data_IF_569528360599
#
_entry.id   IF_569528360599
#
_cell.length_a   1.000
_cell.length_b   1.000
_cell.length_c   1.000
_cell.angle_alpha   90.00
_cell.angle_beta   90.00
_cell.angle_gamma   90.00
#
_symmetry.space_group_name_H-M   'P 1'
#
loop_
_entity.id
_entity.type
_entity.pdbx_description
1 polymer ?
#
# COMPACT_ATOMS: atom_id res chain seq x y z
N UNK A 1 -30.14 2.33 -46.45
CA UNK A 1 -29.62 1.76 -45.17
C UNK A 1 -28.14 1.74 -45.49
N UNK A 2 -27.64 3.14 -45.10
CA UNK A 2 -25.94 2.58 -45.12
C UNK A 2 -25.49 3.64 -43.51
N UNK A 3 -26.12 3.93 -42.71
CA UNK A 3 -25.87 4.68 -41.67
C UNK A 3 -25.23 3.58 -40.44
N UNK A 4 -25.35 2.51 -40.71
CA UNK A 4 -24.96 1.48 -39.48
C UNK A 4 -23.66 1.31 -39.74
N UNK A 5 -22.88 1.17 -41.01
CA UNK A 5 -21.25 0.81 -41.13
C UNK A 5 -20.75 2.29 -40.24
N UNK A 6 -21.13 3.43 -40.63
CA UNK A 6 -20.12 4.55 -40.41
C UNK A 6 -20.37 4.84 -39.03
N UNK A 7 -21.80 4.14 -37.86
CA UNK A 7 -21.61 4.56 -36.43
C UNK A 7 -20.84 3.31 -35.99
N UNK A 8 -20.61 2.15 -36.53
CA UNK A 8 -19.57 1.20 -36.22
C UNK A 8 -18.27 1.26 -36.08
N UNK A 9 -18.10 2.12 -37.05
CA UNK A 9 -16.56 2.45 -37.36
C UNK A 9 -16.34 3.58 -36.56
N UNK A 10 -16.70 4.40 -35.77
CA UNK A 10 -16.64 5.54 -35.05
C UNK A 10 -16.96 5.19 -33.68
N UNK A 11 -17.50 4.10 -33.21
CA UNK A 11 -17.62 3.03 -31.93
C UNK A 11 -16.51 2.55 -32.44
N UNK A 12 -15.73 2.03 -32.58
CA UNK A 12 -14.78 1.08 -32.45
C UNK A 12 -13.20 2.06 -32.90
N UNK A 13 -13.39 3.51 -33.47
CA UNK A 13 -12.61 4.25 -33.32
C UNK A 13 -12.40 4.86 -32.12
N UNK A 14 -13.72 4.90 -31.18
CA UNK A 14 -13.88 5.37 -29.98
C UNK A 14 -13.41 4.18 -28.65
N UNK A 15 -13.48 3.36 -29.20
CA UNK A 15 -12.73 2.00 -28.80
C UNK A 15 -11.54 2.17 -28.24
N UNK A 16 -10.84 2.24 -29.54
CA UNK A 16 -9.21 2.17 -29.82
C UNK A 16 -8.94 3.69 -29.19
N UNK A 17 -9.54 5.05 -29.61
CA UNK A 17 -8.77 6.00 -28.80
C UNK A 17 -9.25 5.61 -27.21
N UNK A 18 -10.03 5.36 -26.68
CA UNK A 18 -9.72 4.74 -24.82
C UNK A 18 -8.97 3.90 -24.59
N UNK A 19 -8.41 3.23 -25.79
CA UNK A 19 -7.55 1.85 -25.45
C UNK A 19 -6.01 2.69 -25.42
N UNK A 20 -5.89 3.68 -26.05
CA UNK A 20 -4.56 4.52 -26.52
C UNK A 20 -4.49 5.44 -25.55
N UNK A 21 -4.91 5.31 -24.11
CA UNK A 21 -5.02 6.23 -23.03
C UNK A 21 -4.75 5.66 -21.96
N UNK A 22 -4.87 4.70 -22.20
CA UNK A 22 -3.93 4.07 -20.65
C UNK A 22 -2.93 3.20 -21.10
N UNK A 23 -1.89 4.16 -21.63
CA UNK A 23 -0.75 3.96 -21.61
C UNK A 23 0.58 4.95 -21.16
N UNK A 24 0.00 4.97 -19.51
CA UNK A 24 0.93 5.15 -18.75
C UNK A 24 1.75 3.99 -17.99
N UNK A 25 2.43 2.97 -18.69
CA UNK A 25 3.27 2.02 -18.87
C UNK A 25 4.20 2.39 -17.99
N UNK A 26 4.23 2.22 -16.33
CA UNK A 26 5.31 2.50 -15.33
C UNK A 26 5.89 1.32 -15.60
N UNK A 27 6.93 1.08 -16.73
CA UNK A 27 7.46 0.20 -17.32
C UNK A 27 8.76 -0.55 -16.13
N UNK A 28 8.42 -0.83 -15.30
CA UNK A 28 8.99 -0.77 -13.97
C UNK A 28 8.85 -0.46 -12.44
N UNK A 29 7.65 0.54 -11.99
CA UNK A 29 7.02 0.33 -11.34
C UNK A 29 7.02 -0.66 -10.24
N UNK A 30 6.81 -1.41 -9.72
CA UNK A 30 5.61 -2.67 -8.52
C UNK A 30 4.88 -2.24 -7.91
N UNK A 31 4.54 -0.25 -7.76
CA UNK A 31 3.44 -0.31 -7.05
C UNK A 31 1.78 -0.68 -8.01
N UNK A 32 1.05 -1.29 -7.38
CA UNK A 32 -0.07 -0.77 -8.09
C UNK A 32 -0.75 0.62 -7.70
N UNK A 33 -1.43 1.41 -8.68
CA UNK A 33 -2.02 2.82 -8.48
C UNK A 33 -1.32 3.39 -7.42
N UNK A 34 0.13 3.97 -7.86
CA UNK A 34 1.19 4.73 -7.41
C UNK A 34 0.30 6.36 -7.14
N UNK A 35 -0.30 6.97 -8.12
CA UNK A 35 -1.15 8.26 -7.85
C UNK A 35 -1.92 7.79 -7.49
N UNK A 36 -3.29 6.53 -6.34
CA UNK A 36 -3.83 7.19 -6.40
C UNK A 36 -5.47 7.42 -7.11
N UNK A 37 -5.07 7.49 -8.63
CA UNK A 37 -5.75 7.65 -9.44
C UNK A 37 -7.57 6.41 -9.41
N UNK A 38 -6.80 5.83 -9.24
CA UNK A 38 -8.06 4.08 -9.21
C UNK A 38 -8.90 4.24 -7.79
N UNK A 39 -10.09 4.29 -7.82
CA UNK A 39 -10.75 3.93 -6.49
C UNK A 39 -11.59 3.17 -6.35
N UNK A 40 -11.64 2.34 -4.98
CA UNK A 40 -12.76 1.42 -5.12
C UNK A 40 -14.07 1.91 -5.01
N UNK A 41 -15.49 1.34 -4.85
CA UNK A 41 -16.94 1.84 -4.90
C UNK A 41 -16.90 2.74 -3.45
N UNK A 42 -16.21 2.26 -2.47
CA UNK A 42 -16.27 3.09 -1.05
C UNK A 42 -15.44 4.31 -1.19
N UNK A 43 -14.82 4.84 -1.86
CA UNK A 43 -13.36 6.03 -2.28
C UNK A 43 -12.16 5.24 -1.82
N UNK A 44 -12.15 4.11 -1.36
CA UNK A 44 -10.94 3.59 -0.92
C UNK A 44 -10.15 3.78 -1.92
N UNK A 45 -8.34 3.96 -1.87
CA UNK A 45 -7.67 3.67 -2.92
C UNK A 45 -7.84 2.60 -3.41
N UNK A 46 -7.81 1.82 -4.59
CA UNK A 46 -7.13 0.24 -4.81
C UNK A 46 -6.11 -0.44 -4.93
N UNK A 47 -5.63 -1.10 -4.19
CA UNK A 47 -5.26 -2.67 -4.23
C UNK A 47 -4.35 -1.71 -2.85
N UNK A 48 -5.15 -0.63 -1.94
CA UNK A 48 -4.24 -0.36 -0.36
C UNK A 48 -4.85 -0.91 0.38
N UNK A 49 -4.69 -0.87 1.47
CA UNK A 49 -5.40 -1.38 2.76
C UNK A 49 -4.75 -0.16 3.83
N UNK A 50 -5.96 -0.11 4.77
CA UNK A 50 -5.52 0.89 5.82
C UNK A 50 -5.33 0.00 7.55
N UNK A 51 -4.33 0.61 8.52
CA UNK A 51 -4.23 -0.14 9.61
C UNK A 51 -3.67 1.72 10.58
N UNK A 52 -4.69 1.44 11.30
CA UNK A 52 -4.21 2.54 12.92
C UNK A 52 -3.67 2.10 14.38
N UNK A 53 -3.17 2.51 14.74
CA UNK A 53 -3.53 2.00 16.12
C UNK A 53 -4.21 2.05 16.90
N UNK A 54 -4.90 3.62 16.88
CA UNK A 54 -6.23 3.83 17.66
C UNK A 54 -7.28 3.55 16.74
N UNK A 55 -8.22 2.88 17.14
CA UNK A 55 -9.56 2.38 16.49
C UNK A 55 -10.85 3.06 16.82
N UNK A 56 -10.57 4.04 17.32
CA UNK A 56 -11.54 5.10 18.01
C UNK A 56 -12.64 5.43 16.41
N UNK A 57 -13.85 5.50 16.41
CA UNK A 57 -14.83 6.23 15.47
C UNK A 57 -14.18 7.56 15.28
N UNK A 58 -13.98 7.69 13.87
CA UNK A 58 -13.25 9.47 13.17
C UNK A 58 -12.00 9.62 14.34
N UNK A 59 -11.03 8.64 14.85
CA UNK A 59 -10.03 8.71 15.16
C UNK A 59 -8.79 9.57 14.13
N UNK A 60 -9.28 8.77 12.55
CA UNK A 60 -8.27 9.01 11.80
C UNK A 60 -9.66 8.76 10.54
N UNK A 61 -9.12 9.58 9.13
CA UNK A 61 -10.09 9.39 8.07
C UNK A 61 -8.94 8.82 6.60
N UNK A 62 -9.11 8.33 5.79
CA UNK A 62 -8.63 8.16 4.61
C UNK A 62 -9.46 8.65 3.45
N UNK A 63 -8.55 9.53 2.54
CA UNK A 63 -9.50 9.88 1.47
C UNK A 63 -8.20 9.81 0.62
N UNK A 64 -9.10 10.11 -1.16
CA UNK A 64 -8.56 10.07 -1.95
C UNK A 64 -9.11 11.11 -2.75
N UNK A 65 -8.53 12.43 -2.78
CA UNK A 65 -8.96 13.95 -2.73
C UNK A 65 -8.33 14.46 -4.27
N UNK A 66 -9.02 15.42 -5.03
CA UNK A 66 -8.41 15.71 -6.22
C UNK A 66 -7.56 17.01 -6.04
N UNK A 67 -7.78 18.05 -5.18
CA UNK A 67 -7.29 19.20 -5.07
C UNK A 67 -6.20 18.89 -4.44
N UNK A 68 -5.14 19.59 -5.27
CA UNK A 68 -3.58 19.85 -4.67
C UNK A 68 -2.50 18.90 -4.88
N UNK A 69 -3.24 17.52 -6.05
CA UNK A 69 -2.52 16.70 -6.50
C UNK A 69 -0.97 17.10 -7.41
N UNK A 70 -0.16 15.85 -6.77
CA UNK A 70 1.35 16.26 -7.49
C UNK A 70 1.38 16.10 -9.26
N UNK A 71 0.64 14.92 -9.20
CA UNK A 71 0.77 14.86 -10.52
C UNK A 71 -0.89 14.03 -10.70
N UNK A 72 -1.02 13.56 -12.15
CA UNK A 72 -2.69 13.29 -12.23
C UNK A 72 -3.79 13.87 -11.60
N UNK A 73 -4.69 13.58 -11.52
CA UNK A 73 -6.47 14.02 -11.28
C UNK A 73 -6.18 14.07 -9.34
N UNK A 74 -5.57 13.07 -9.20
CA UNK A 74 -5.97 12.30 -7.27
C UNK A 74 -5.01 12.35 -6.64
N UNK A 75 -4.81 12.40 -5.08
CA UNK A 75 -4.13 11.82 -4.47
C UNK A 75 -4.51 11.47 -3.18
N UNK A 76 -3.60 10.48 -2.34
CA UNK A 76 -4.05 10.04 -1.25
C UNK A 76 -3.99 11.37 0.31
N UNK A 77 -4.72 11.49 0.95
CA UNK A 77 -4.85 12.19 2.31
C UNK A 77 -5.14 11.62 3.07
N UNK A 78 -4.15 11.18 4.44
CA UNK A 78 -4.29 10.89 5.71
C UNK A 78 -4.49 11.63 6.40
N UNK A 79 -5.56 11.63 7.49
CA UNK A 79 -5.97 12.72 8.34
C UNK A 79 -5.97 12.07 9.70
N UNK A 80 -5.31 11.97 10.83
CA UNK A 80 -4.91 12.09 12.17
C UNK A 80 -5.84 12.95 12.65
N UNK A 81 -6.96 12.68 13.49
CA UNK A 81 -7.86 14.11 14.58
C UNK A 81 -7.19 13.91 15.74
N UNK A 82 -6.83 13.13 16.29
CA UNK A 82 -6.18 13.11 17.42
C UNK A 82 -5.07 12.12 17.27
N UNK A 83 -3.92 12.09 18.28
CA UNK A 83 -2.65 11.41 18.50
C UNK A 83 -2.89 9.90 17.88
N UNK A 84 -2.34 9.71 16.26
CA UNK A 84 -2.42 8.34 16.16
C UNK A 84 -1.13 7.84 15.62
N UNK A 85 -1.08 6.73 15.31
CA UNK A 85 0.03 5.92 14.14
C UNK A 85 -0.84 5.38 12.94
N UNK A 86 -1.33 6.13 11.80
CA UNK A 86 -2.12 5.19 10.59
C UNK A 86 -1.30 5.48 9.55
N UNK A 87 -1.80 4.61 8.67
CA UNK A 87 -0.81 3.90 7.60
C UNK A 87 -1.73 3.38 6.63
N UNK A 88 -1.41 3.54 5.34
CA UNK A 88 -1.98 2.50 3.89
C UNK A 88 -0.93 2.11 3.95
N UNK A 89 -0.80 0.69 3.54
CA UNK A 89 -0.28 -0.12 2.92
C UNK A 89 -0.62 -0.78 1.56
N UNK A 90 0.53 -1.75 0.78
CA UNK A 90 0.71 -2.53 0.01
C UNK A 90 1.58 -3.65 -0.02
N UNK A 91 1.37 -4.69 -0.29
CA UNK A 91 2.76 -5.38 -0.23
C UNK A 91 3.13 -5.91 -1.31
N UNK A 92 4.76 -5.26 -1.63
CA UNK A 92 5.32 -5.25 -2.80
C UNK A 92 5.72 -6.48 -3.04
N UNK A 93 6.35 -7.45 -3.96
CA UNK A 93 6.60 -8.84 -4.56
C UNK A 93 8.06 -8.28 -4.76
N UNK A 94 9.23 -8.50 -4.39
CA UNK A 94 10.45 -8.20 -4.65
C UNK A 94 11.50 -9.64 -4.43
N UNK A 95 12.42 -9.48 -4.93
CA UNK A 95 13.43 -10.55 -5.56
C UNK A 95 14.52 -10.52 -4.22
N UNK A 96 15.34 -11.55 -3.57
CA UNK A 96 16.51 -11.22 -2.90
C UNK A 96 17.50 -10.98 -3.66
N UNK A 97 18.74 -10.23 -2.69
CA UNK A 97 20.02 -9.66 -2.98
C UNK A 97 19.39 -8.39 -4.47
N UNK A 98 18.67 -7.80 -4.35
CA UNK A 98 18.05 -6.82 -5.19
C UNK A 98 18.00 -5.63 -4.71
N UNK A 99 18.45 -4.57 -5.35
CA UNK A 99 18.51 -3.18 -5.00
C UNK A 99 16.83 -2.58 -5.40
N UNK A 100 16.65 -1.81 -4.40
CA UNK A 100 14.72 -1.22 -5.18
C UNK A 100 15.36 0.05 -4.46
N UNK A 101 14.51 1.30 -5.65
CA UNK A 101 14.33 2.26 -5.46
C UNK A 101 13.27 2.73 -5.07
N UNK A 102 12.83 3.19 -3.28
CA UNK A 102 11.41 3.31 -3.01
C UNK A 102 11.27 4.92 -2.44
N UNK A 103 9.85 5.65 -3.28
CA UNK A 103 9.78 7.00 -2.81
C UNK A 103 8.56 7.37 -3.03
N UNK A 104 7.73 8.51 -2.47
CA UNK A 104 6.97 9.08 -3.04
C UNK A 104 7.13 10.53 -2.92
N UNK A 105 5.85 11.18 -3.44
CA UNK A 105 5.79 12.95 -2.87
C UNK A 105 5.21 12.45 -1.77
N UNK A 106 5.81 13.51 -0.77
CA UNK A 106 4.54 13.93 0.31
C UNK A 106 4.49 15.32 0.85
N UNK A 107 3.25 16.04 1.45
CA UNK A 107 2.78 17.38 1.70
C UNK A 107 2.32 17.06 3.17
N UNK A 108 3.36 17.55 4.39
CA UNK A 108 2.44 17.47 5.68
C UNK A 108 2.04 18.72 6.19
N UNK A 109 0.96 18.77 6.61
CA UNK A 109 0.29 20.14 7.14
C UNK A 109 -0.16 19.61 8.71
N UNK A 110 -0.12 20.78 9.85
CA UNK A 110 -0.63 20.86 10.89
C UNK A 110 -0.50 19.76 12.06
N UNK A 111 0.73 19.00 11.90
CA UNK A 111 1.22 17.92 12.83
C UNK A 111 1.54 18.66 14.10
N UNK A 112 1.30 18.13 15.56
CA UNK A 112 1.60 18.94 16.33
C UNK A 112 3.12 18.00 17.60
N UNK A 113 3.01 16.88 17.53
CA UNK A 113 4.46 16.31 17.47
C UNK A 113 5.51 16.76 17.24
N UNK A 114 6.13 16.11 17.97
CA UNK A 114 8.05 16.57 17.35
C UNK A 114 8.31 15.32 16.75
N UNK A 115 7.78 13.93 17.15
CA UNK A 115 8.21 12.53 16.37
C UNK A 115 6.71 11.97 15.42
N UNK A 116 7.19 10.82 14.68
CA UNK A 116 6.22 10.59 14.05
C UNK A 116 5.48 11.36 13.11
N UNK A 117 6.60 12.07 11.94
CA UNK A 117 6.43 12.86 11.32
C UNK A 117 5.11 11.69 9.95
N UNK A 118 5.29 12.61 8.64
CA UNK A 118 4.82 11.55 7.70
C UNK A 118 5.92 11.40 6.64
N UNK A 119 5.59 10.08 6.76
CA UNK A 119 6.88 9.19 6.38
C UNK A 119 6.80 7.86 5.33
N UNK A 120 7.38 7.30 4.98
CA UNK A 120 7.37 5.90 4.65
C UNK A 120 8.14 4.88 5.32
N UNK A 121 7.46 3.63 5.60
CA UNK A 121 8.13 2.60 6.04
C UNK A 121 8.09 1.50 5.63
N UNK A 122 8.96 0.59 5.81
CA UNK A 122 8.86 -0.56 5.50
C UNK A 122 8.44 -1.99 6.88
N UNK A 123 7.76 -1.94 7.06
CA UNK A 123 6.92 -2.33 8.32
C UNK A 123 7.51 -3.76 8.68
N UNK A 124 7.77 -4.59 7.88
CA UNK A 124 8.07 -6.02 7.89
C UNK A 124 10.17 -6.01 8.29
N UNK A 125 10.60 -4.64 8.43
CA UNK A 125 11.80 -4.74 8.53
C UNK A 125 12.16 -3.71 9.38
N UNK A 126 11.34 -2.87 10.20
CA UNK A 126 10.88 -2.07 11.13
C UNK A 126 12.33 -0.97 10.23
N UNK A 127 11.89 -0.26 9.07
CA UNK A 127 12.44 1.14 8.59
C UNK A 127 11.35 1.64 8.15
N UNK A 128 12.15 3.07 8.97
CA UNK A 128 11.25 4.61 8.08
C UNK A 128 12.28 5.45 7.49
N UNK A 129 11.51 5.80 6.40
CA UNK A 129 12.38 6.85 5.83
C UNK A 129 12.42 8.20 6.87
N UNK A 130 12.85 9.80 6.14
CA UNK A 130 13.02 10.70 6.65
C UNK A 130 11.57 11.46 7.49
N UNK A 131 11.17 11.65 8.50
CA UNK A 131 9.88 12.24 8.55
C UNK A 131 9.65 13.70 8.49
N UNK A 132 8.53 13.76 7.51
CA UNK A 132 7.78 15.54 7.86
C UNK A 132 6.67 15.95 8.31
N UNK A 133 7.28 16.78 9.09
CA UNK A 133 6.41 17.31 10.32
C UNK A 133 5.40 18.56 8.95
N UNK A 134 6.16 19.61 8.37
CA UNK A 134 5.21 20.68 7.84
C UNK A 134 6.37 20.99 6.53
N UNK A 135 5.71 20.91 5.52
CA UNK A 135 6.01 21.55 4.34
C UNK A 135 5.67 22.87 3.63
N UNK A 136 5.22 23.28 4.12
CA UNK A 136 4.53 24.65 4.13
C UNK A 136 3.89 25.00 2.81
N UNK A 137 3.33 23.59 2.20
CA UNK A 137 2.28 23.24 1.37
C UNK A 137 2.65 22.88 0.49
N UNK A 138 3.96 22.99 0.11
CA UNK A 138 5.29 22.27 -1.04
C UNK A 138 4.68 20.64 -0.92
N UNK A 139 5.37 20.25 -2.47
CA UNK A 139 5.33 18.36 -2.45
C UNK A 139 6.73 18.15 -2.21
N UNK A 140 7.39 17.41 -1.01
CA UNK A 140 8.67 17.04 -0.73
C UNK A 140 8.65 15.40 -1.26
N UNK A 141 9.88 15.06 -1.96
CA UNK A 141 10.54 14.16 -2.24
C UNK A 141 11.05 13.40 -1.16
N UNK A 142 10.33 12.15 -1.03
CA UNK A 142 10.75 11.04 0.06
C UNK A 142 11.41 10.09 -0.89
N UNK A 143 12.65 9.91 -0.91
CA UNK A 143 13.75 8.77 -2.15
C UNK A 143 14.55 8.13 -0.99
N UNK A 144 14.83 6.58 -1.02
CA UNK A 144 15.81 5.79 -0.22
C UNK A 144 15.99 4.55 -0.84
N UNK A 145 17.36 3.99 -1.08
CA UNK A 145 17.49 2.44 -2.02
C UNK A 145 17.52 1.44 -1.01
N UNK A 146 16.95 0.30 -0.91
CA UNK A 146 17.06 -1.08 -0.08
C UNK A 146 17.50 -2.15 -0.78
N UNK A 147 18.52 -2.96 0.05
CA UNK A 147 18.77 -4.02 -0.63
C UNK A 147 18.05 -5.53 0.14
N UNK A 148 17.53 -6.09 -0.46
CA UNK A 148 16.66 -7.42 0.35
C UNK A 148 17.76 -8.41 0.53
N UNK A 149 17.62 -9.10 1.77
CA UNK A 149 18.76 -10.33 1.82
C UNK A 149 19.05 -10.90 1.20
N UNK A 150 19.54 -12.39 1.12
CA UNK A 150 19.75 -13.96 0.72
C UNK A 150 19.88 -14.91 1.60
N UNK A 151 19.37 -15.80 2.51
CA UNK A 151 17.60 -15.42 1.76
C UNK A 151 16.88 -14.55 2.01
N UNK A 152 16.42 -14.05 1.38
CA UNK A 152 15.15 -12.83 1.76
C UNK A 152 13.84 -13.02 1.62
N UNK A 153 13.06 -11.83 2.04
CA UNK A 153 11.76 -11.88 1.80
C UNK A 153 11.34 -11.86 0.36
N UNK A 154 9.90 -12.71 0.21
CA UNK A 154 9.58 -12.39 -1.04
C UNK A 154 8.60 -11.10 -1.62
N UNK A 155 8.82 -10.08 -0.61
CA UNK A 155 7.49 -9.41 0.19
C UNK A 155 8.35 -8.25 0.80
N UNK A 156 7.92 -6.93 0.13
CA UNK A 156 8.07 -5.41 1.33
C UNK A 156 6.62 -5.36 1.72
N UNK A 157 6.69 -4.79 3.08
CA UNK A 157 5.10 -4.36 3.26
C UNK A 157 5.98 -2.90 3.85
N UNK A 158 4.72 -2.16 2.27
CA UNK A 158 5.67 -0.83 2.33
C UNK A 158 4.25 0.02 2.80
N UNK A 159 4.86 1.09 3.49
CA UNK A 159 3.73 1.61 4.20
C UNK A 159 3.87 3.71 4.01
N UNK A 160 2.33 3.86 3.48
CA UNK A 160 2.74 6.00 4.13
C UNK A 160 2.01 5.75 5.09
N UNK A 161 2.73 6.57 6.09
CA UNK A 161 2.36 6.62 7.15
C UNK A 161 2.38 7.95 7.94
N UNK A 162 1.29 8.30 8.67
CA UNK A 162 1.71 9.43 9.71
C UNK A 162 1.59 8.93 11.01
N UNK A 163 2.38 9.41 11.85
CA UNK A 163 3.29 8.54 13.09
C UNK A 163 4.24 7.27 12.99
N UNK A 164 4.48 6.80 14.15
CA UNK A 164 6.00 5.94 13.86
C UNK A 164 6.04 5.16 15.38
N UNK A 165 7.02 4.30 15.42
CA UNK A 165 6.60 2.87 16.55
C UNK A 165 6.73 3.99 17.64
N UNK A 166 5.92 3.90 18.21
CA UNK A 166 5.66 4.56 19.92
C UNK A 166 5.89 6.05 19.40
N UNK A 167 5.71 6.65 18.16
CA UNK A 167 5.55 7.86 18.54
C UNK A 167 3.81 7.87 17.73
N UNK A 168 2.66 8.90 18.20
CA UNK A 168 1.67 9.28 17.26
C UNK A 168 2.02 11.02 17.09
N UNK A 169 1.23 11.09 16.18
CA UNK A 169 0.92 12.76 15.63
C UNK A 169 -0.52 13.07 15.38
N UNK A 170 -0.96 14.34 15.39
CA UNK A 170 -1.76 14.46 14.87
C UNK A 170 -1.72 15.00 13.43
N UNK A 171 -3.01 15.85 12.82
CA UNK A 171 -2.42 16.38 11.54
C UNK A 171 -2.91 15.60 10.12
N UNK A 172 -2.33 16.33 9.07
CA UNK A 172 -2.83 15.48 7.72
C UNK A 172 -1.65 15.67 6.98
N UNK A 173 -1.20 14.63 6.10
CA UNK A 173 -0.51 13.89 5.56
C UNK A 173 -1.32 13.71 4.26
N UNK A 174 -0.52 14.38 2.94
CA UNK A 174 -0.43 13.68 1.63
C UNK A 174 0.17 13.22 1.29
N UNK A 175 -0.27 12.06 -0.22
CA UNK A 175 1.24 11.44 -0.69
C UNK A 175 0.74 11.06 -1.85
N UNK A 176 1.73 11.12 -3.06
CA UNK A 176 0.98 10.79 -4.54
C UNK A 176 2.55 10.20 -5.24
N UNK A 177 2.45 9.43 -6.28
CA UNK A 177 3.65 8.98 -6.90
C UNK A 177 4.60 8.26 -6.64
N UNK A 178 3.80 6.83 -5.88
CA UNK A 178 4.78 6.33 -4.84
C UNK A 178 5.20 4.98 -6.10
N UNK A 179 6.60 5.20 -5.75
CA UNK A 179 7.56 4.23 -6.43
C UNK A 179 7.69 2.95 -5.92
N UNK A 180 8.21 1.74 -6.24
CA UNK A 180 9.26 0.84 -6.13
C UNK A 180 9.93 -0.11 -7.42
N UNK A 181 11.06 0.07 -7.42
CA UNK A 181 11.44 -0.22 -8.55
C UNK A 181 12.73 -0.85 -8.41
N UNK A 182 12.80 -1.94 -8.82
CA UNK A 182 14.43 -2.59 -8.66
C UNK A 182 15.60 -1.82 -10.02
N UNK A 183 16.05 -1.42 -9.36
CA UNK A 183 17.55 -0.97 -10.06
C UNK A 183 18.97 -1.54 -9.83
N UNK A 184 19.36 -1.83 -10.98
CA UNK A 184 20.83 -2.15 -11.50
C UNK A 184 22.13 -1.82 -10.30
N UNK A 185 22.06 -0.46 -10.22
CA UNK A 185 22.99 0.27 -8.97
C UNK A 185 22.53 1.71 -8.69
N UNK A 186 22.41 2.14 -7.11
CA UNK A 186 21.74 3.51 -6.87
C UNK A 186 22.65 4.00 -7.18
N UNK A 187 22.49 5.71 -7.04
CA UNK A 187 23.12 7.29 -7.82
C UNK A 187 24.43 6.76 -7.38
N UNK A 188 25.54 7.58 -7.48
CA UNK A 188 26.80 7.93 -6.78
C UNK A 188 26.60 8.51 -6.09
N UNK A 189 27.00 7.97 -4.55
CA UNK A 189 27.10 8.31 -3.09
C UNK A 189 25.59 8.01 -2.52
N UNK A 190 24.88 7.38 -3.04
CA UNK A 190 23.07 7.27 -2.65
C UNK A 190 23.88 6.35 -1.73
N UNK A 191 22.91 6.24 -0.47
CA UNK A 191 23.02 5.11 0.80
C UNK A 191 22.14 4.32 0.76
N UNK A 192 22.76 3.02 -0.04
CA UNK A 192 21.82 1.42 0.35
C UNK A 192 21.42 1.10 1.95
N UNK A 193 20.14 1.06 2.13
CA UNK A 193 19.89 0.11 3.47
C UNK A 193 19.57 -1.29 3.34
N UNK A 194 20.82 -1.97 4.21
CA UNK A 194 20.54 -3.49 3.76
C UNK A 194 19.75 -3.89 4.76
N UNK A 195 18.26 -4.26 4.11
CA UNK A 195 17.27 -5.46 5.07
C UNK A 195 18.04 -6.51 5.49
N UNK A 196 17.34 -6.92 6.76
CA UNK A 196 17.88 -8.04 6.85
C UNK A 196 16.93 -9.24 7.27
N UNK A 197 17.83 -10.45 7.34
CA UNK A 197 16.50 -11.79 6.84
C UNK A 197 16.10 -11.18 8.15
N UNK A 198 14.68 -12.54 8.21
CA UNK A 198 13.75 -12.73 9.20
C UNK A 198 14.28 -13.63 9.78
N UNK A 199 15.43 -14.76 9.88
CA UNK A 199 15.93 -15.22 10.50
C UNK A 199 17.31 -14.35 11.50
N UNK A 200 17.95 -13.60 10.67
CA UNK A 200 18.85 -12.65 12.01
C UNK A 200 18.08 -11.66 13.03
N UNK A 201 16.74 -11.42 12.38
CA UNK A 201 15.93 -10.54 13.43
C UNK A 201 15.65 -11.26 14.46
N UNK A 202 15.31 -12.52 14.27
CA UNK A 202 14.66 -13.48 15.33
C UNK A 202 16.01 -13.77 16.12
N UNK A 203 16.99 -14.31 15.67
CA UNK A 203 18.62 -14.29 16.69
C UNK A 203 19.02 -12.65 17.84
N UNK A 204 18.98 -11.78 17.18
CA UNK A 204 18.97 -10.45 17.58
C UNK A 204 18.34 -10.21 18.67
N UNK A 205 17.02 -10.90 18.83
CA UNK A 205 16.10 -10.51 19.47
C UNK A 205 15.73 -11.61 20.96
N UNK A 206 16.44 -12.11 21.03
CA UNK A 206 16.76 -13.29 21.85
C UNK A 206 17.33 -12.73 23.54
N UNK A 207 16.46 -12.62 24.55
CA UNK A 207 16.78 -11.52 25.55
C UNK A 207 18.06 -12.59 26.14
N UNK A 208 18.77 -12.13 26.91
CA UNK A 208 19.34 -12.84 28.12
C UNK A 208 18.73 -13.33 29.07
N UNK A 209 18.43 -14.76 29.54
CA UNK A 209 17.94 -15.34 30.54
C UNK A 209 17.06 -14.63 31.81
N UNK A 210 15.75 -14.30 32.02
CA UNK A 210 15.51 -14.23 33.33
C UNK A 210 14.11 -13.77 33.42
N UNK A 211 13.35 -14.10 34.15
CA UNK A 211 11.65 -13.80 34.45
C UNK A 211 10.83 -14.01 33.64
N UNK A 212 9.66 -14.76 34.01
CA UNK A 212 8.62 -14.87 33.21
C UNK A 212 7.59 -14.21 33.42
N UNK A 213 6.98 -13.75 32.79
CA UNK A 213 5.76 -13.15 32.91
C UNK A 213 4.36 -13.71 31.98
N UNK A 214 3.68 -14.52 32.28
CA UNK A 214 2.41 -15.24 31.61
C UNK A 214 1.52 -14.00 31.04
N UNK A 215 1.65 -14.20 29.64
CA UNK A 215 0.53 -13.25 28.67
C UNK A 215 -0.70 -14.47 28.52
N UNK A 216 -1.93 -13.92 28.30
CA UNK A 216 -3.27 -14.59 27.88
C UNK A 216 -3.07 -15.64 26.80
N UNK A 217 -3.97 -16.16 26.94
CA UNK A 217 -4.00 -17.43 26.11
C UNK A 217 -3.82 -17.18 24.38
N UNK A 218 -3.84 -17.57 23.44
CA UNK A 218 -3.74 -17.35 22.29
C UNK A 218 -5.07 -18.07 21.90
N UNK A 219 -5.78 -17.40 20.81
CA UNK A 219 -7.16 -17.78 20.19
C UNK A 219 -6.95 -18.34 19.07
N UNK A 220 -7.01 -19.83 19.16
CA UNK A 220 -6.68 -20.67 18.25
C UNK A 220 -7.87 -20.34 17.24
N UNK A 221 -7.18 -19.88 15.60
CA UNK A 221 -7.78 -18.77 14.54
C UNK A 221 -8.45 -20.32 14.01
N UNK A 222 -8.98 -21.21 14.45
CA UNK A 222 -9.75 -22.69 13.41
C UNK A 222 -10.65 -22.68 12.92
N UNK A 223 -11.48 -21.11 13.27
CA UNK A 223 -12.82 -20.82 12.92
C UNK A 223 -12.91 -20.37 11.69
N UNK A 224 -11.92 -19.28 10.57
CA UNK A 224 -12.17 -18.78 9.65
C UNK A 224 -11.79 -19.80 8.37
N UNK A 225 -11.03 -20.98 8.53
CA UNK A 225 -10.94 -21.82 7.67
C UNK A 225 -11.88 -22.78 7.42
N UNK A 226 -12.58 -23.26 8.33
CA UNK A 226 -13.84 -23.41 7.77
C UNK A 226 -15.08 -23.12 7.43
N UNK A 227 -15.90 -21.78 7.44
CA UNK A 227 -16.57 -20.81 6.75
C UNK A 227 -16.33 -20.91 5.02
N UNK A 228 -14.76 -20.63 4.79
CA UNK A 228 -14.28 -20.78 3.14
C UNK A 228 -14.48 -21.80 1.88
N UNK A 229 -14.33 -23.06 3.22
CA UNK A 229 -14.60 -24.05 2.67
C UNK A 229 -15.81 -24.95 2.50
N UNK A 230 -16.98 -24.50 3.81
CA UNK A 230 -18.14 -24.37 3.31
C UNK A 230 -18.76 -23.55 2.32
N UNK A 231 -18.21 -22.37 2.14
CA UNK A 231 -18.60 -21.43 0.98
C UNK A 231 -18.87 -22.12 -0.38
N UNK A 232 -17.84 -22.34 -0.67
CA UNK A 232 -17.14 -23.16 -1.95
C UNK A 232 -17.95 -24.49 -2.25
N UNK A 233 -18.15 -25.30 -1.50
CA UNK A 233 -19.24 -26.33 -1.70
C UNK A 233 -20.26 -26.29 -1.63
N UNK A 234 -21.42 -25.08 -1.20
CA UNK A 234 -22.07 -24.39 -1.66
C UNK A 234 -22.57 -23.58 -2.67
N UNK A 235 -21.63 -22.96 -3.18
CA UNK A 235 -21.36 -22.63 -4.49
C UNK A 235 -21.32 -23.45 -5.92
N UNK A 236 -20.37 -24.47 -5.55
CA UNK A 236 -20.49 -25.77 -6.55
C UNK A 236 -21.41 -26.10 -6.79
N UNK A 237 -22.12 -26.95 -5.75
CA UNK A 237 -23.56 -27.39 -5.43
C UNK A 237 -24.53 -26.23 -6.24
N UNK A 238 -25.08 -25.41 -6.07
CA UNK A 238 -25.63 -24.39 -7.02
C UNK A 238 -25.07 -24.15 -8.48
N UNK A 239 -24.18 -24.25 -8.80
CA UNK A 239 -23.66 -24.08 -10.05
C UNK A 239 -23.90 -25.70 -10.67
N UNK A 240 -23.85 -26.43 -10.39
CA UNK A 240 -24.34 -27.54 -10.77
C UNK A 240 -25.69 -27.89 -11.17
N UNK A 241 -26.65 -27.62 -9.81
CA UNK A 241 -27.63 -27.93 -10.26
C UNK A 241 -28.22 -26.54 -11.33
N UNK A 242 -27.31 -25.35 -10.97
CA UNK A 242 -28.00 -24.28 -12.04
C UNK A 242 -27.95 -24.63 -13.80
N UNK A 243 -26.50 -25.43 -14.39
CA UNK A 243 -26.38 -26.21 -15.66
C UNK A 243 -27.45 -27.18 -15.74
N UNK A 244 -27.66 -28.04 -14.73
CA UNK A 244 -28.45 -29.33 -15.02
C UNK A 244 -30.37 -28.47 -15.38
N UNK A 245 -30.56 -27.62 -14.51
CA UNK A 245 -31.77 -27.10 -14.71
C UNK A 245 -31.86 -26.29 -16.06
N UNK A 246 -30.77 -25.74 -16.52
CA UNK A 246 -30.95 -24.95 -18.53
C UNK A 246 -30.33 -25.60 -19.22
N UNK A 247 -30.05 -27.28 -19.00
CA UNK A 247 -29.98 -28.25 -19.94
C UNK A 247 -31.12 -29.04 -20.21
N UNK A 248 -32.10 -28.56 -19.66
CA UNK A 248 -33.76 -29.37 -19.81
C UNK A 248 -34.53 -28.04 -20.34
N UNK A 249 -34.40 -26.99 -21.40
CA UNK A 249 -35.12 -26.28 -21.87
C UNK A 249 -34.78 -25.77 -23.37
#
# INVERSE_FOLDING_TARGET
MEYSGLRRLFILFLLWAVAVTVSGQNSGNLVYNPGFELEAPDGFPLGWWAEQWDQTSGATTYQVVAEGAYAGDKCFLLTNHQPNDARIMQEIKVEPDTIYRIGCRVRAEGLTAATGGANLSILNHNYSSAEYFNTNGWWELVEFYVRTPKPGPSVLRLALRLGGWGALNTGKAYFDEVVVEAVPKPPIGALVIELESEKQAAEEQTPAEGVASAGPPHRDDRAGKRYLVLFSLVVTAFLVWAEKRWAKR
#
